data_IF_991255118591
#
_entry.id   IF_991255118591
#
_cell.length_a   1.000
_cell.length_b   1.000
_cell.length_c   1.000
_cell.angle_alpha   90.00
_cell.angle_beta   90.00
_cell.angle_gamma   90.00
#
_symmetry.space_group_name_H-M   'P 1'
#
loop_
_entity.id
_entity.type
_entity.pdbx_description
1 polymer ?
#
# COMPACT_ATOMS: atom_id res chain seq x y z
N UNK A 1 -29.98 6.06 24.05
CA UNK A 1 -30.27 6.53 22.62
C UNK A 1 -28.93 6.07 21.96
N UNK A 2 -28.39 4.84 21.29
CA UNK A 2 -27.07 4.67 20.73
C UNK A 2 -26.91 5.42 19.53
N UNK A 3 -26.11 6.09 19.46
CA UNK A 3 -25.18 6.88 18.80
C UNK A 3 -24.39 6.22 17.55
N UNK A 4 -24.82 4.72 17.26
CA UNK A 4 -24.56 4.26 16.67
C UNK A 4 -24.68 4.68 14.90
N UNK A 5 -23.19 5.00 14.42
CA UNK A 5 -23.08 5.41 12.86
C UNK A 5 -23.25 4.51 12.01
N UNK A 6 -23.60 4.69 10.92
CA UNK A 6 -23.98 4.11 9.86
C UNK A 6 -22.52 3.50 8.97
N UNK A 7 -22.57 1.94 9.02
CA UNK A 7 -21.85 1.91 7.31
C UNK A 7 -22.08 2.50 6.24
N UNK A 8 -21.03 2.38 5.44
CA UNK A 8 -21.46 2.40 3.73
C UNK A 8 -22.33 1.75 2.96
N UNK A 9 -22.82 2.54 2.50
CA UNK A 9 -23.92 1.08 1.88
C UNK A 9 -23.71 0.11 0.93
N UNK A 10 -24.27 -0.62 0.45
CA UNK A 10 -24.16 -2.03 -0.06
C UNK A 10 -23.48 -1.24 -1.85
N UNK A 11 -24.18 -0.31 -2.17
CA UNK A 11 -23.53 0.47 -3.41
C UNK A 11 -22.14 0.76 -3.37
N UNK A 12 -21.91 1.17 -2.43
CA UNK A 12 -20.56 1.92 -1.97
C UNK A 12 -19.00 0.83 -1.71
N UNK A 13 -19.91 -0.26 -1.62
CA UNK A 13 -18.81 -2.02 -2.13
C UNK A 13 -19.04 -2.58 -3.04
N UNK A 14 -19.73 -2.89 -4.23
CA UNK A 14 -20.30 -3.49 -5.27
C UNK A 14 -20.56 -2.77 -6.64
N UNK A 15 -20.59 -1.51 -6.56
CA UNK A 15 -21.10 -1.26 -7.57
C UNK A 15 -19.61 0.17 -8.62
N UNK A 16 -19.96 -0.74 -9.97
CA UNK A 16 -18.59 0.09 -11.05
C UNK A 16 -19.00 1.32 -11.05
N UNK A 17 -20.00 2.24 -10.80
CA UNK A 17 -20.09 3.36 -11.04
C UNK A 17 -19.43 4.07 -9.86
N UNK A 18 -19.93 3.47 -8.62
CA UNK A 18 -19.42 4.01 -7.20
C UNK A 18 -17.39 4.32 -7.42
N UNK A 19 -16.73 2.83 -7.87
CA UNK A 19 -15.55 2.59 -7.70
C UNK A 19 -14.93 3.51 -8.82
N UNK A 20 -15.91 4.15 -10.20
CA UNK A 20 -14.82 4.74 -11.54
C UNK A 20 -14.94 5.82 -10.56
N UNK A 21 -15.44 6.75 -9.87
CA UNK A 21 -15.51 7.70 -9.10
C UNK A 21 -14.82 7.72 -7.86
N UNK A 22 -14.61 7.02 -7.19
CA UNK A 22 -13.72 6.42 -5.99
C UNK A 22 -12.09 6.57 -6.72
N UNK A 23 -11.86 5.94 -8.05
CA UNK A 23 -10.84 6.20 -9.02
C UNK A 23 -10.13 7.17 -9.19
N UNK A 24 -11.58 8.76 -9.65
CA UNK A 24 -11.01 9.36 -10.53
C UNK A 24 -10.94 10.84 -9.43
N UNK A 25 -11.73 10.62 -8.00
CA UNK A 25 -11.54 11.51 -6.70
C UNK A 25 -10.73 11.17 -5.53
N UNK A 26 -10.21 9.83 -5.40
CA UNK A 26 -9.57 9.32 -4.02
C UNK A 26 -8.60 9.15 -4.86
N UNK A 27 -7.99 7.61 -5.29
CA UNK A 27 -7.36 6.99 -5.71
C UNK A 27 -5.76 7.88 -6.54
N UNK A 28 -6.52 8.10 -7.83
CA UNK A 28 -5.49 9.36 -8.38
C UNK A 28 -5.47 10.43 -8.00
N UNK A 29 -5.73 10.59 -6.98
CA UNK A 29 -5.69 12.08 -6.40
C UNK A 29 -4.96 12.14 -4.63
N UNK A 30 -5.04 11.34 -4.24
CA UNK A 30 -3.97 10.56 -2.96
C UNK A 30 -2.52 10.56 -3.27
N UNK A 31 -1.60 10.27 -2.31
CA UNK A 31 -0.32 9.88 -2.70
C UNK A 31 -0.57 8.37 -2.41
N UNK A 32 -0.18 7.40 -3.40
CA UNK A 32 -0.59 6.23 -3.58
C UNK A 32 0.56 4.88 -3.64
N UNK A 33 0.65 4.41 -2.94
CA UNK A 33 1.42 3.44 -2.12
C UNK A 33 1.97 2.62 -3.46
N UNK A 34 2.87 2.64 -4.08
CA UNK A 34 3.18 1.70 -5.21
C UNK A 34 4.49 0.23 -4.95
N UNK A 35 5.75 0.21 -4.05
CA UNK A 35 6.60 -0.74 -4.04
C UNK A 35 7.79 0.05 -3.28
N UNK A 36 8.44 -1.09 -2.36
CA UNK A 36 9.75 -0.04 -2.06
C UNK A 36 10.94 0.55 -3.05
N UNK A 37 11.79 1.01 -3.08
CA UNK A 37 12.54 1.45 -3.85
C UNK A 37 14.36 0.45 -3.75
N UNK A 38 14.48 0.06 -2.71
CA UNK A 38 15.33 -0.80 -2.35
C UNK A 38 15.75 -2.11 -3.33
N UNK A 39 14.63 -2.38 -3.83
CA UNK A 39 15.41 -3.73 -4.94
C UNK A 39 15.68 -3.21 -6.50
N UNK A 40 15.13 -1.96 -6.48
CA UNK A 40 15.11 -1.41 -8.02
C UNK A 40 17.07 -0.73 -8.40
N UNK A 41 17.10 -1.53 -9.01
CA UNK A 41 19.02 -0.86 -9.96
C UNK A 41 18.74 -0.51 -11.25
N UNK A 42 19.90 0.40 -11.69
CA UNK A 42 20.04 1.66 -12.49
C UNK A 42 19.49 0.43 -14.05
N UNK A 43 18.65 1.21 -14.51
CA UNK A 43 18.24 0.53 -15.83
C UNK A 43 16.97 -0.30 -15.42
N UNK A 44 16.70 -0.69 -14.47
CA UNK A 44 15.32 -1.10 -13.94
C UNK A 44 13.63 -0.66 -14.13
N UNK A 45 12.94 -1.51 -14.07
CA UNK A 45 11.66 -0.42 -14.27
C UNK A 45 10.60 -1.66 -13.38
N UNK A 46 10.02 -0.67 -13.02
CA UNK A 46 8.49 -1.08 -12.12
C UNK A 46 7.22 -0.49 -13.18
N UNK A 47 6.19 -1.63 -13.19
CA UNK A 47 5.38 -1.42 -14.01
C UNK A 47 4.29 -1.26 -12.72
N UNK A 48 3.92 -0.23 -12.45
CA UNK A 48 2.65 -0.20 -10.82
C UNK A 48 1.23 0.33 -11.91
N UNK A 49 -0.23 -0.98 -11.25
CA UNK A 49 -1.55 -0.08 -11.70
C UNK A 49 -1.92 0.63 -10.15
N UNK A 50 -2.21 1.41 -10.65
CA UNK A 50 -2.76 2.94 -9.93
C UNK A 50 -4.47 2.80 -9.89
N UNK A 51 -5.23 1.89 -9.25
CA UNK A 51 -6.29 1.88 -9.13
C UNK A 51 -6.66 1.51 -10.97
N UNK A 52 -6.38 1.20 -12.00
CA UNK A 52 -6.64 0.97 -13.27
C UNK A 52 -5.72 1.91 -14.52
N UNK A 53 -4.56 2.66 -13.86
CA UNK A 53 -4.04 3.41 -14.63
C UNK A 53 -2.21 3.00 -14.69
N UNK A 54 -2.31 2.41 -15.98
CA UNK A 54 -0.52 1.87 -16.18
C UNK A 54 0.54 3.16 -15.48
N UNK A 55 0.87 3.01 -14.47
CA UNK A 55 2.42 3.54 -14.34
C UNK A 55 4.01 2.94 -14.47
N UNK A 56 4.62 3.64 -15.45
CA UNK A 56 5.88 3.17 -15.81
C UNK A 56 7.22 3.94 -14.75
N UNK A 57 7.46 3.20 -13.60
CA UNK A 57 8.74 3.99 -13.63
C UNK A 57 9.68 3.24 -13.64
N UNK A 58 11.14 3.69 -13.53
CA UNK A 58 12.20 4.08 -14.03
C UNK A 58 13.22 4.53 -13.54
N UNK A 59 14.09 3.41 -13.27
CA UNK A 59 15.54 3.77 -12.54
C UNK A 59 16.58 4.51 -13.06
N UNK A 60 17.65 5.74 -13.09
CA UNK A 60 18.25 6.53 -14.30
C UNK A 60 19.64 5.66 -13.60
N UNK A 61 20.52 5.97 -13.97
CA UNK A 61 21.73 5.60 -13.81
C UNK A 61 22.61 6.05 -12.47
N UNK A 62 22.25 7.03 -12.01
CA UNK A 62 22.63 7.76 -11.08
C UNK A 62 21.30 7.23 -9.47
N UNK A 63 20.76 6.67 -9.95
CA UNK A 63 19.80 5.68 -9.16
C UNK A 63 18.14 7.01 -8.98
N UNK A 64 17.81 8.01 -9.69
CA UNK A 64 16.90 9.10 -10.23
C UNK A 64 15.98 7.89 -10.35
N UNK A 65 14.50 8.34 -9.73
CA UNK A 65 13.68 7.49 -10.11
C UNK A 65 12.61 8.63 -11.09
N UNK A 66 11.56 7.91 -12.21
CA UNK A 66 11.11 9.20 -12.65
C UNK A 66 9.68 7.66 -13.02
N UNK A 67 8.97 8.83 -13.19
CA UNK A 67 7.74 8.05 -13.20
C UNK A 67 7.12 8.66 -14.24
N UNK A 68 6.12 7.95 -15.03
CA UNK A 68 5.52 8.59 -16.42
C UNK A 68 3.94 7.39 -16.40
N UNK A 69 3.60 7.90 -17.28
CA UNK A 69 1.87 7.19 -17.89
C UNK A 69 2.62 5.97 -18.66
N UNK A 70 2.26 5.25 -18.41
CA UNK A 70 3.03 3.75 -19.49
C UNK A 70 2.21 3.69 -20.73
N UNK A 71 2.40 4.73 -21.52
CA UNK A 71 1.79 4.76 -23.10
C UNK A 71 2.19 5.88 -23.83
N UNK A 72 2.31 5.26 -25.03
CA UNK A 72 3.29 6.31 -25.88
C UNK A 72 2.70 7.22 -26.51
N UNK A 73 3.35 8.53 -26.79
CA UNK A 73 2.42 9.27 -26.76
C UNK A 73 2.43 9.45 -28.94
N UNK A 74 2.52 8.21 -29.53
CA UNK A 74 2.52 7.75 -30.93
C UNK A 74 1.08 7.86 -31.13
N UNK A 75 1.12 6.08 -30.75
CA UNK A 75 -0.79 5.68 -30.72
C UNK A 75 -1.06 4.88 -29.89
N UNK A 76 -0.64 5.35 -28.79
CA UNK A 76 -1.06 4.69 -27.14
C UNK A 76 -0.92 3.48 -27.33
N UNK A 77 0.47 2.87 -27.37
CA UNK A 77 1.09 1.56 -27.42
C UNK A 77 1.45 1.60 -25.89
N UNK A 78 0.85 0.34 -25.10
CA UNK A 78 1.94 0.32 -23.87
C UNK A 78 3.44 0.34 -23.70
N UNK A 79 4.48 1.23 -23.06
CA UNK A 79 5.50 0.91 -23.24
C UNK A 79 6.40 -0.12 -22.76
N UNK A 80 5.98 -0.35 -21.52
CA UNK A 80 6.59 -1.50 -20.91
C UNK A 80 5.22 -2.35 -20.62
N UNK A 81 5.26 -4.14 -20.83
CA UNK A 81 4.41 -5.05 -20.09
C UNK A 81 4.46 -5.30 -18.73
N UNK A 82 5.41 -5.32 -18.41
CA UNK A 82 5.82 -6.48 -17.18
C UNK A 82 7.04 -5.45 -16.70
N UNK A 83 7.24 -5.65 -15.07
CA UNK A 83 8.70 -4.75 -14.30
C UNK A 83 9.86 -5.99 -14.88
N UNK A 84 10.79 -5.40 -14.47
CA UNK A 84 12.25 -5.87 -15.05
C UNK A 84 13.34 -5.02 -15.45
N UNK A 85 14.58 -5.29 -15.42
CA UNK A 85 15.65 -4.71 -16.35
C UNK A 85 15.33 -4.66 -17.50
N UNK A 86 15.61 -3.46 -18.04
CA UNK A 86 15.72 -2.29 -19.23
C UNK A 86 17.00 -1.47 -19.39
N UNK A 87 17.02 -1.30 -20.77
CA UNK A 87 17.89 -0.19 -21.05
C UNK A 87 18.09 1.23 -20.58
N UNK A 88 19.26 1.29 -19.79
CA UNK A 88 20.00 2.24 -19.08
C UNK A 88 19.59 3.39 -19.37
N UNK A 89 19.17 4.18 -20.43
CA UNK A 89 19.34 5.30 -21.03
C UNK A 89 17.96 5.69 -21.76
N UNK A 90 17.04 4.88 -21.85
CA UNK A 90 15.91 5.11 -23.01
C UNK A 90 15.07 4.21 -22.51
N UNK A 91 13.45 4.61 -23.09
CA UNK A 91 12.51 3.79 -22.97
C UNK A 91 11.85 3.69 -24.71
N UNK A 92 12.26 2.22 -25.20
CA UNK A 92 11.61 2.20 -26.18
C UNK A 92 10.17 1.83 -26.53
N UNK A 93 9.27 2.25 -27.61
CA UNK A 93 8.14 1.91 -28.04
C UNK A 93 8.10 0.74 -28.27
N UNK A 94 7.53 -0.72 -28.11
CA UNK A 94 7.39 -1.54 -29.35
C UNK A 94 6.95 -1.76 -30.16
N UNK A 95 6.02 -0.92 -30.35
CA UNK A 95 5.48 -0.58 -31.71
C UNK A 95 5.91 -0.56 -33.16
N UNK A 96 6.16 1.14 -32.87
CA UNK A 96 7.35 1.67 -34.00
C UNK A 96 8.70 2.45 -33.33
N UNK A 97 8.81 1.70 -32.39
CA UNK A 97 10.23 2.51 -32.04
C UNK A 97 10.74 4.01 -31.50
N UNK A 98 9.56 4.73 -31.33
CA UNK A 98 9.72 6.11 -30.58
C UNK A 98 10.47 5.62 -29.41
N UNK A 99 11.49 6.63 -28.80
CA UNK A 99 12.38 6.13 -28.20
C UNK A 99 12.09 7.60 -27.12
N UNK A 100 12.13 7.53 -25.86
CA UNK A 100 11.99 8.69 -24.95
C UNK A 100 13.83 7.99 -24.21
N UNK A 101 14.24 9.42 -23.41
CA UNK A 101 14.65 9.57 -22.33
C UNK A 101 14.40 9.19 -21.14
N UNK A 102 15.05 8.98 -20.18
CA UNK A 102 14.24 8.01 -18.58
C UNK A 102 13.16 9.89 -18.31
N UNK A 103 13.83 10.49 -18.74
CA UNK A 103 13.01 11.60 -18.18
C UNK A 103 11.93 12.07 -18.77
N UNK A 104 11.59 11.32 -20.08
CA UNK A 104 10.09 11.27 -20.46
C UNK A 104 10.09 12.13 -22.25
N UNK A 105 11.67 12.87 -21.98
CA UNK A 105 11.65 13.55 -23.29
C UNK A 105 11.78 12.41 -24.71
N UNK A 106 11.15 12.57 -25.58
CA UNK A 106 11.66 11.88 -27.19
C UNK A 106 12.36 12.60 -27.67
N UNK A 107 13.24 11.01 -27.53
CA UNK A 107 14.63 11.28 -28.48
C UNK A 107 14.46 10.33 -29.85
N UNK A 108 13.83 9.62 -30.02
CA UNK A 108 14.58 8.95 -30.89
C UNK A 108 12.85 8.89 -31.81
N UNK A 109 12.25 8.81 -33.36
CA UNK A 109 11.14 8.89 -34.18
C UNK A 109 11.90 7.88 -35.57
N UNK A 110 11.91 6.22 -35.48
CA UNK A 110 12.47 6.07 -36.69
C UNK A 110 11.44 6.28 -37.60
N UNK A 111 11.82 6.38 -39.01
CA UNK A 111 11.15 6.74 -40.08
C UNK A 111 10.27 7.99 -40.09
N UNK A 112 10.37 8.67 -38.92
CA UNK A 112 9.14 10.26 -39.34
C UNK A 112 10.37 11.51 -39.59
N UNK A 113 10.53 12.34 -40.42
CA UNK A 113 10.89 13.07 -40.61
C UNK A 113 11.19 14.12 -39.76
N UNK A 114 11.75 15.27 -39.43
CA UNK A 114 12.00 15.94 -38.46
C UNK A 114 11.04 17.10 -38.35
N UNK A 115 10.61 17.50 -39.62
CA UNK A 115 9.43 18.54 -39.60
C UNK A 115 7.74 17.71 -39.56
N UNK A 116 7.67 16.53 -39.64
CA UNK A 116 6.72 16.15 -39.43
C UNK A 116 5.74 16.12 -38.38
N UNK A 117 6.58 15.95 -37.40
CA UNK A 117 5.67 16.16 -36.18
C UNK A 117 6.68 17.53 -35.04
N UNK A 118 6.07 17.56 -33.64
CA UNK A 118 6.82 18.72 -33.38
C UNK A 118 7.08 17.45 -31.55
N UNK A 119 8.19 17.17 -31.97
CA UNK A 119 9.10 16.40 -31.04
C UNK A 119 9.11 16.83 -29.58
N UNK A 120 9.33 18.15 -29.41
CA UNK A 120 9.36 18.72 -28.13
C UNK A 120 8.12 18.85 -27.28
N UNK A 121 6.52 18.80 -28.54
CA UNK A 121 5.12 18.41 -27.60
C UNK A 121 4.95 16.59 -27.17
N UNK A 122 5.92 16.63 -27.32
CA UNK A 122 5.14 14.67 -27.94
C UNK A 122 6.48 14.02 -26.17
N UNK A 123 6.61 14.78 -25.34
CA UNK A 123 7.20 13.88 -23.98
C UNK A 123 6.44 13.35 -23.41
N UNK A 124 6.39 11.84 -22.92
CA UNK A 124 6.01 11.13 -21.86
C UNK A 124 5.03 12.03 -20.69
N UNK A 125 3.86 11.63 -20.61
CA UNK A 125 3.65 12.29 -19.38
C UNK A 125 3.63 12.05 -18.35
N UNK A 126 4.44 12.73 -17.48
CA UNK A 126 5.22 13.00 -16.13
C UNK A 126 3.95 12.47 -14.89
N UNK A 127 4.70 11.45 -13.91
CA UNK A 127 3.29 11.16 -13.00
C UNK A 127 4.53 11.10 -11.62
N UNK A 128 3.54 12.61 -10.68
CA UNK A 128 4.45 12.73 -9.54
C UNK A 128 4.61 11.48 -8.76
N UNK A 129 6.28 11.70 -8.38
CA UNK A 129 6.67 10.59 -7.65
C UNK A 129 7.47 11.14 -6.76
N UNK A 130 7.15 10.49 -5.69
CA UNK A 130 8.03 11.03 -4.23
C UNK A 130 8.48 9.54 -3.53
N UNK A 131 9.54 9.73 -3.18
CA UNK A 131 10.47 8.88 -2.07
C UNK A 131 10.21 9.05 -0.61
N UNK A 132 9.71 8.33 0.54
CA UNK A 132 10.10 8.60 2.12
C UNK A 132 10.28 7.35 2.42
N UNK A 133 11.52 7.71 3.29
CA UNK A 133 11.76 6.63 3.95
C UNK A 133 12.08 4.99 2.69
N UNK A 134 12.10 5.17 1.59
CA UNK A 134 12.58 3.80 0.45
C UNK A 134 11.00 3.16 0.59
N UNK A 135 9.84 3.79 0.65
CA UNK A 135 8.45 3.66 0.10
C UNK A 135 8.31 4.82 -1.44
N UNK A 136 7.99 4.32 -1.99
CA UNK A 136 7.69 4.78 -3.52
C UNK A 136 6.69 5.44 -3.20
N UNK A 137 5.81 6.70 -3.37
CA UNK A 137 4.39 6.64 -3.44
C UNK A 137 4.46 7.57 -4.83
N UNK A 138 3.10 7.50 -5.66
CA UNK A 138 2.65 8.54 -7.13
C UNK A 138 1.35 9.10 -6.14
N UNK A 139 1.33 9.93 -7.60
CA UNK A 139 -0.33 10.76 -7.71
C UNK A 139 -0.19 11.12 -9.25
N UNK A 140 -1.54 10.92 -9.35
CA UNK A 140 -1.70 11.01 -10.73
C UNK A 140 -2.19 12.52 -10.97
N UNK A 141 -2.67 13.12 -10.12
CA UNK A 141 -3.06 14.56 -9.76
C UNK A 141 -1.91 15.84 -11.28
N UNK A 142 -2.60 16.67 -11.53
CA UNK A 142 -1.48 17.62 -12.47
C UNK A 142 -0.47 18.55 -11.68
N UNK A 143 -0.72 18.46 -10.26
CA UNK A 143 0.21 19.65 -9.60
C UNK A 143 -0.36 19.44 -8.03
N UNK A 144 -0.03 18.02 -7.40
CA UNK A 144 -0.46 17.51 -6.37
C UNK A 144 0.28 18.21 -5.21
N UNK A 145 -0.02 18.51 -4.03
CA UNK A 145 1.02 18.69 -2.98
C UNK A 145 2.21 18.00 -2.46
N UNK A 146 2.99 18.38 -2.29
CA UNK A 146 4.15 17.41 -1.48
C UNK A 146 3.85 16.51 -1.19
N UNK A 147 4.63 15.34 -0.93
CA UNK A 147 4.48 14.27 0.16
C UNK A 147 4.22 14.49 1.83
N UNK A 148 5.41 15.40 1.80
CA UNK A 148 5.32 16.09 3.36
C UNK A 148 4.51 17.08 3.63
N UNK A 149 3.63 17.84 2.71
CA UNK A 149 2.79 18.53 2.59
C UNK A 149 1.71 18.01 2.69
N UNK A 150 1.21 16.70 2.08
CA UNK A 150 -0.03 15.82 2.40
C UNK A 150 0.19 15.05 3.62
N UNK A 151 0.77 15.08 4.58
CA UNK A 151 1.06 14.08 5.62
C UNK A 151 0.55 14.95 6.71
N UNK A 152 1.28 16.25 6.51
CA UNK A 152 0.61 17.33 7.48
C UNK A 152 -0.64 18.06 7.19
N UNK A 153 -1.52 17.68 6.36
CA UNK A 153 -2.83 18.01 5.93
C UNK A 153 -3.96 16.48 6.17
N UNK A 154 -2.87 15.29 6.72
CA UNK A 154 -3.63 14.50 6.98
C UNK A 154 -2.88 13.65 8.07
N UNK A 155 -3.16 14.12 9.06
CA UNK A 155 -2.28 13.57 10.29
C UNK A 155 -2.72 12.17 10.49
N UNK A 156 -3.71 12.32 10.70
CA UNK A 156 -4.35 10.36 11.05
C UNK A 156 -3.75 9.57 9.97
N UNK A 157 -3.34 9.99 8.87
CA UNK A 157 -2.99 8.92 7.73
C UNK A 157 -1.50 8.94 7.47
N UNK A 158 -0.95 10.11 8.31
CA UNK A 158 0.65 10.54 8.78
C UNK A 158 1.56 9.33 8.86
N UNK A 159 2.73 8.97 8.36
CA UNK A 159 3.54 8.14 8.41
C UNK A 159 5.11 8.58 9.13
N UNK A 160 4.81 10.00 9.29
CA UNK A 160 5.84 10.68 10.02
C UNK A 160 6.00 10.57 11.40
N UNK A 161 5.42 9.76 12.29
CA UNK A 161 5.45 9.62 13.64
C UNK A 161 6.45 8.31 13.54
N UNK A 162 6.06 7.06 12.41
CA UNK A 162 7.26 6.44 12.17
C UNK A 162 8.46 6.92 11.63
N UNK A 163 8.53 7.68 11.63
CA UNK A 163 9.87 8.43 10.91
C UNK A 163 11.48 7.38 11.57
N UNK A 164 11.61 7.73 13.05
CA UNK A 164 12.46 7.27 13.87
C UNK A 164 12.92 5.75 13.51
N UNK A 165 12.28 4.72 12.56
CA UNK A 165 12.56 3.81 12.46
C UNK A 165 13.56 3.34 11.22
N UNK A 166 13.88 4.92 10.75
CA UNK A 166 15.00 4.64 9.52
C UNK A 166 15.00 3.92 8.65
N UNK A 167 13.32 3.19 8.26
CA UNK A 167 12.94 2.60 7.02
C UNK A 167 13.29 2.06 5.75
N UNK A 168 14.22 3.57 5.20
CA UNK A 168 15.13 3.74 3.96
C UNK A 168 16.62 2.91 4.22
N UNK A 169 16.91 2.62 5.55
CA UNK A 169 17.74 1.34 5.65
C UNK A 169 17.70 0.41 6.08
N UNK A 170 16.30 0.01 5.93
CA UNK A 170 15.63 -1.50 5.81
C UNK A 170 15.77 -1.89 4.38
N UNK A 171 15.54 -3.52 4.28
CA UNK A 171 15.70 -4.16 2.80
C UNK A 171 14.87 -4.85 3.10
N UNK A 172 13.74 -5.13 1.58
CA UNK A 172 12.64 -6.08 1.20
C UNK A 172 13.36 -7.30 1.47
N UNK A 173 13.44 -8.04 2.48
CA UNK A 173 13.87 -9.63 2.87
C UNK A 173 12.65 -10.61 2.20
N UNK A 174 11.24 -10.53 1.91
CA UNK A 174 10.22 -10.83 0.92
C UNK A 174 9.05 -10.19 1.09
N UNK A 175 8.72 -10.45 0.11
CA UNK A 175 7.53 -9.94 -0.77
C UNK A 175 6.05 -11.17 -1.25
N UNK A 176 5.30 -11.23 -0.67
CA UNK A 176 3.98 -11.88 -1.20
C UNK A 176 2.45 -11.20 -1.82
N UNK A 177 2.30 -12.09 -2.25
CA UNK A 177 0.93 -10.93 -3.15
C UNK A 177 -0.64 -12.20 -2.66
N UNK A 178 -1.78 -11.19 -2.33
CA UNK A 178 -2.60 -11.70 -2.30
C UNK A 178 -4.24 -11.30 -3.00
N UNK A 179 -4.80 -12.70 -3.56
CA UNK A 179 -6.06 -11.71 -4.70
C UNK A 179 -7.18 -12.22 -3.54
N UNK A 180 -7.76 -10.63 -3.25
CA UNK A 180 -8.60 -10.71 -2.27
C UNK A 180 -9.80 -10.17 -3.28
N UNK A 181 -10.96 -11.19 -2.81
CA UNK A 181 -12.54 -11.37 -3.66
C UNK A 181 -13.52 -10.33 -2.60
N UNK A 182 -12.73 -9.00 -2.26
CA UNK A 182 -13.36 -7.77 -1.80
C UNK A 182 -13.13 -6.34 -2.17
N UNK A 183 -13.79 -5.37 -2.09
CA UNK A 183 -13.82 -3.85 -2.33
C UNK A 183 -12.79 -4.08 -1.46
N UNK A 184 -11.35 -2.73 -1.99
CA UNK A 184 -10.73 -2.59 -1.14
C UNK A 184 -10.92 -1.45 0.63
N UNK A 185 -12.14 -1.20 0.52
CA UNK A 185 -12.84 -0.48 2.16
C UNK A 185 -13.30 -1.28 3.19
N UNK A 186 -13.79 -2.41 2.73
CA UNK A 186 -14.31 -3.84 3.26
C UNK A 186 -13.03 -4.24 4.20
N UNK A 187 -11.15 -4.45 3.16
CA UNK A 187 -10.20 -4.82 3.44
C UNK A 187 -9.77 -3.36 4.67
N UNK A 188 -10.17 -2.35 4.28
CA UNK A 188 -9.13 -1.20 5.20
C UNK A 188 -11.08 -1.18 6.61
N UNK A 189 -11.80 -0.99 6.25
CA UNK A 189 -13.09 -1.52 7.53
C UNK A 189 -12.29 -2.94 8.37
N UNK A 190 -12.09 -3.64 7.66
CA UNK A 190 -11.37 -5.14 8.72
C UNK A 190 -10.45 -4.54 9.38
N UNK A 191 -8.90 -4.06 8.90
CA UNK A 191 -7.84 -3.73 9.25
C UNK A 191 -8.09 -2.57 10.27
N UNK A 192 -9.40 -1.70 10.84
CA UNK A 192 -9.44 -0.71 11.57
C UNK A 192 -9.91 -0.70 12.56
N UNK A 193 -10.28 -2.39 13.03
CA UNK A 193 -11.00 -2.82 14.17
C UNK A 193 -10.91 -4.20 14.55
N UNK A 194 -11.04 -4.50 15.51
CA UNK A 194 -10.39 -6.05 16.23
C UNK A 194 -12.00 -7.01 16.79
N UNK A 195 -12.82 -6.54 16.90
CA UNK A 195 -14.05 -7.05 17.01
C UNK A 195 -14.31 -8.41 16.56
N UNK A 196 -13.54 -8.51 15.58
CA UNK A 196 -13.79 -10.21 14.68
C UNK A 196 -12.27 -11.10 14.95
N UNK A 197 -11.29 -10.07 16.02
CA UNK A 197 -10.21 -10.59 16.26
C UNK A 197 -10.18 -12.56 16.96
N UNK A 198 -10.58 -11.91 18.15
CA UNK A 198 -11.28 -13.43 19.25
C UNK A 198 -11.66 -14.67 18.26
N UNK A 199 -12.88 -14.30 17.49
CA UNK A 199 -13.03 -15.79 17.07
C UNK A 199 -11.81 -15.78 15.48
N UNK A 200 -11.50 -15.13 15.32
CA UNK A 200 -11.04 -15.21 13.60
C UNK A 200 -9.65 -15.73 13.83
N UNK A 201 -8.87 -15.24 14.60
CA UNK A 201 -7.47 -14.81 14.57
C UNK A 201 -6.99 -15.75 15.72
N UNK A 202 -7.26 -16.77 16.72
CA UNK A 202 -7.26 -17.14 17.92
C UNK A 202 -5.67 -16.76 18.24
N UNK A 203 -4.54 -17.62 16.83
CA UNK A 203 -3.29 -17.52 16.90
C UNK A 203 -2.38 -15.77 17.00
N UNK A 204 -2.61 -15.36 16.90
CA UNK A 204 -2.79 -13.55 17.12
C UNK A 204 -3.19 -13.09 18.63
N UNK A 205 -4.16 -13.24 18.35
CA UNK A 205 -5.07 -13.25 20.03
C UNK A 205 -4.26 -13.26 21.10
N UNK A 206 -3.31 -14.56 21.27
CA UNK A 206 -2.75 -15.22 22.02
C UNK A 206 -1.15 -14.48 21.92
N UNK A 207 -1.12 -13.68 21.03
CA UNK A 207 0.09 -12.81 21.34
C UNK A 207 -0.17 -11.22 21.63
N UNK A 208 -1.20 -11.01 21.09
CA UNK A 208 -2.10 -9.68 21.46
C UNK A 208 -2.53 -9.60 22.39
N UNK A 209 -2.98 -9.83 23.32
CA UNK A 209 -3.33 -9.61 24.50
C UNK A 209 -4.97 -8.92 24.58
N UNK A 210 -4.78 -7.66 24.36
CA UNK A 210 -5.71 -6.55 23.97
C UNK A 210 -6.57 -7.25 22.94
N UNK A 211 -6.32 -7.73 21.72
CA UNK A 211 -7.33 -7.95 21.22
C UNK A 211 -8.22 -9.11 21.42
N UNK A 212 -8.23 -9.95 22.70
CA UNK A 212 -9.29 -10.88 23.15
C UNK A 212 -10.46 -9.76 23.04
N UNK A 213 -10.48 -8.64 23.90
CA UNK A 213 -11.24 -8.03 24.34
C UNK A 213 -12.19 -6.90 22.84
N UNK A 214 -11.60 -6.99 21.81
CA UNK A 214 -11.86 -6.46 20.40
C UNK A 214 -11.48 -4.71 20.58
N UNK A 215 -10.86 -4.51 21.56
CA UNK A 215 -10.10 -3.62 21.26
C UNK A 215 -9.35 -3.24 20.76
N UNK A 216 -8.70 -2.65 19.51
CA UNK A 216 -7.38 -2.61 18.57
C UNK A 216 -6.96 -1.00 18.96
N UNK A 217 -7.09 -0.45 20.12
CA UNK A 217 -6.39 0.77 20.76
C UNK A 217 -6.07 0.53 22.41
N UNK A 218 -5.07 0.55 22.90
CA UNK A 218 -4.41 0.68 23.97
C UNK A 218 -4.87 2.20 24.61
N UNK A 219 -6.08 2.09 25.40
CA UNK A 219 -6.45 3.82 25.84
C UNK A 219 -5.28 4.29 26.89
N UNK A 220 -4.66 3.51 27.49
CA UNK A 220 -3.50 3.26 28.44
C UNK A 220 -2.50 3.82 27.84
N UNK A 221 -2.13 3.51 26.53
CA UNK A 221 -0.61 4.42 26.36
C UNK A 221 -1.15 5.68 25.22
N UNK A 222 -0.21 6.25 25.40
CA UNK A 222 -0.45 8.15 24.79
C UNK A 222 0.31 7.80 23.39
N UNK A 223 0.97 6.21 23.35
CA UNK A 223 2.15 6.48 21.81
C UNK A 223 1.37 5.58 20.66
N UNK A 224 0.28 5.15 21.24
CA UNK A 224 -0.74 4.52 20.11
C UNK A 224 0.13 2.39 19.65
N UNK A 225 0.93 2.51 20.75
CA UNK A 225 1.48 1.18 20.51
C UNK A 225 0.16 -0.05 21.39
N UNK A 226 0.45 -1.05 21.03
CA UNK A 226 -0.39 -2.30 21.75
C UNK A 226 0.98 -3.19 22.15
N UNK A 227 0.53 -3.69 23.61
CA UNK A 227 1.21 -4.71 24.51
C UNK A 227 1.56 -6.00 23.80
N UNK A 228 2.73 -6.66 22.90
CA UNK A 228 2.58 -8.00 22.64
C UNK A 228 2.67 -9.00 23.92
N UNK A 229 2.34 -10.00 23.96
CA UNK A 229 2.34 -10.92 25.54
C UNK A 229 4.04 -10.80 25.82
N UNK A 230 4.05 -10.44 26.96
CA UNK A 230 5.30 -10.55 27.60
C UNK A 230 6.79 -11.81 27.09
N UNK A 231 7.71 -11.18 26.31
CA UNK A 231 8.43 -11.89 25.73
C UNK A 231 8.84 -12.20 24.34
N UNK A 232 7.59 -11.70 24.01
CA UNK A 232 7.16 -11.74 22.47
C UNK A 232 8.03 -10.35 21.72
N UNK A 233 8.69 -10.84 20.27
CA UNK A 233 9.30 -9.55 19.47
C UNK A 233 8.84 -9.09 18.06
N UNK A 234 7.53 -9.91 17.94
CA UNK A 234 6.81 -10.23 16.63
C UNK A 234 5.76 -11.34 16.56
N UNK A 235 5.31 -10.74 15.13
CA UNK A 235 4.38 -11.86 14.72
C UNK A 235 4.97 -12.89 14.08
N UNK A 236 4.68 -14.02 14.64
CA UNK A 236 5.79 -15.37 14.84
C UNK A 236 4.82 -16.36 15.65
N UNK A 237 4.53 -17.14 15.39
CA UNK A 237 4.48 -18.77 16.13
C UNK A 237 5.34 -18.48 17.63
N UNK A 238 4.11 -18.71 18.61
CA UNK A 238 4.53 -18.24 19.89
C UNK A 238 5.34 -16.91 20.34
N UNK A 239 5.30 -15.94 19.20
CA UNK A 239 5.32 -14.42 19.28
C UNK A 239 6.82 -14.00 19.28
N UNK A 240 7.94 -15.66 19.20
CA UNK A 240 9.30 -15.39 19.49
C UNK A 240 9.63 -15.74 17.69
N UNK A 241 10.13 -14.48 17.11
CA UNK A 241 10.83 -14.71 15.73
C UNK A 241 11.84 -14.88 16.29
N UNK A 242 12.80 -15.40 15.45
CA UNK A 242 14.35 -16.03 15.25
C UNK A 242 15.10 -14.94 14.70
N UNK A 243 14.04 -14.09 14.13
CA UNK A 243 15.01 -12.41 13.46
C UNK A 243 15.60 -11.85 14.88
N UNK A 244 16.52 -11.52 14.28
CA UNK A 244 16.77 -9.91 15.29
C UNK A 244 16.13 -9.00 15.44
N UNK A 245 15.90 -8.11 16.69
CA UNK A 245 15.13 -6.65 16.55
C UNK A 245 15.79 -6.01 15.48
N UNK A 246 15.52 -5.14 15.60
CA UNK A 246 15.44 -3.82 14.01
C UNK A 246 16.30 -3.52 15.32
N UNK A 247 17.44 -2.20 14.01
CA UNK A 247 18.14 -1.78 14.86
C UNK A 247 18.05 -0.29 15.71
N UNK A 248 16.71 -0.20 15.37
CA UNK A 248 16.12 0.94 15.80
C UNK A 248 15.37 0.51 17.16
N UNK A 249 14.94 -0.98 17.29
CA UNK A 249 14.49 -1.01 18.89
C UNK A 249 14.84 -1.59 19.60
N UNK A 250 15.04 -1.06 21.13
CA UNK A 250 15.61 -1.62 22.27
C UNK A 250 14.25 -2.72 22.39
N UNK A 251 14.84 -4.02 24.15
CA UNK A 251 13.89 -4.67 24.06
C UNK A 251 12.92 -4.64 24.48
N UNK A 252 13.04 -3.29 24.94
CA UNK A 252 11.24 -2.90 25.54
C UNK A 252 10.34 -2.49 24.17
N UNK A 253 10.95 -1.90 23.91
CA UNK A 253 10.33 -1.38 22.41
C UNK A 253 9.93 -2.16 21.70
N UNK A 254 10.52 -3.52 21.41
CA UNK A 254 10.61 -4.54 20.79
C UNK A 254 9.40 -5.80 21.61
N UNK A 255 8.73 -5.28 22.46
CA UNK A 255 7.56 -5.75 23.04
C UNK A 255 5.93 -5.45 22.47
N UNK A 256 6.23 -4.55 21.44
CA UNK A 256 5.21 -3.57 21.36
C UNK A 256 5.36 -3.73 19.59
N UNK A 257 3.85 -3.33 19.22
CA UNK A 257 3.14 -3.44 17.88
C UNK A 257 2.45 -2.14 17.91
N UNK A 258 2.99 -1.77 16.45
CA UNK A 258 2.11 -0.76 16.38
C UNK A 258 1.63 -0.58 14.45
N UNK A 259 0.24 -0.19 14.25
CA UNK A 259 -0.44 -0.47 13.15
C UNK A 259 -0.74 0.99 12.19
N UNK A 260 -0.36 1.07 11.45
CA UNK A 260 -1.24 2.57 10.94
C UNK A 260 -1.17 2.07 9.35
N UNK A 261 -2.93 2.52 9.23
CA UNK A 261 -3.17 2.90 7.85
C UNK A 261 -2.95 3.83 7.34
N UNK A 262 -2.36 4.18 6.23
CA UNK A 262 -2.32 5.40 5.28
C UNK A 262 -3.13 5.24 4.26
N UNK A 263 -4.38 6.08 4.48
CA UNK A 263 -5.26 6.11 3.62
C UNK A 263 -4.88 6.90 1.85
N UNK A 264 -5.00 6.27 1.02
CA UNK A 264 -6.48 5.21 0.40
C UNK A 264 -5.88 3.35 0.56
N UNK A 265 -4.46 3.38 0.29
CA UNK A 265 -3.94 2.12 -0.01
C UNK A 265 -2.67 1.30 0.58
N UNK A 266 -2.30 2.05 2.22
CA UNK A 266 -1.36 1.35 2.93
C UNK A 266 -1.39 0.74 3.98
N UNK A 267 -0.79 0.12 4.55
CA UNK A 267 -1.10 -0.56 6.07
C UNK A 267 0.37 -0.72 5.95
N UNK A 268 0.81 -0.26 7.36
CA UNK A 268 2.29 -0.42 7.90
C UNK A 268 1.84 -1.07 9.28
N UNK A 269 2.72 -2.25 9.26
CA UNK A 269 2.76 -2.77 10.80
C UNK A 269 4.20 -2.79 11.08
N UNK A 270 4.30 -2.37 12.42
CA UNK A 270 5.84 -2.54 12.97
C UNK A 270 6.05 -3.10 14.34
N UNK A 271 6.59 -4.45 14.03
CA UNK A 271 7.38 -5.05 15.37
C UNK A 271 8.47 -4.66 15.66
N UNK A 272 8.73 -5.68 16.64
CA UNK A 272 10.34 -5.48 17.37
C UNK A 272 11.26 -6.11 16.30
N UNK A 273 10.78 -6.99 15.04
CA UNK A 273 11.16 -7.95 13.97
C UNK A 273 11.51 -7.40 12.86
N UNK A 274 10.12 -7.11 12.75
CA UNK A 274 9.83 -6.87 11.36
C UNK A 274 8.73 -5.45 11.03
N UNK A 275 9.35 -5.09 9.74
CA UNK A 275 8.24 -3.76 9.32
C UNK A 275 7.46 -4.66 8.19
N UNK A 276 6.39 -4.31 8.24
CA UNK A 276 5.33 -4.79 7.22
C UNK A 276 4.65 -3.65 6.32
N UNK A 277 4.98 -3.65 5.15
CA UNK A 277 4.04 -2.33 4.40
C UNK A 277 3.05 -3.41 3.22
N UNK A 278 2.18 -3.20 3.63
CA UNK A 278 0.76 -3.91 2.55
C UNK A 278 0.47 -2.51 1.92
N UNK A 279 0.32 -3.30 0.88
CA UNK A 279 -0.29 -2.12 -0.90
C UNK A 279 -1.80 -2.71 -0.81
N UNK A 280 -2.99 -2.00 -0.90
CA UNK A 280 -3.95 -2.48 -1.64
C UNK A 280 -4.06 -2.17 -2.90
N UNK A 281 -4.01 -2.89 -3.69
CA UNK A 281 -4.31 -2.32 -5.49
C UNK A 281 -6.00 -2.87 -5.60
N UNK A 282 -6.88 -1.77 -5.47
CA UNK A 282 -8.19 -2.17 -6.16
C UNK A 282 -8.41 -2.93 -7.13
N UNK A 283 -8.72 -3.32 -8.28
CA UNK A 283 -8.19 -3.68 -9.79
C UNK A 283 -9.87 -3.84 -10.50
N UNK A 284 -11.08 -3.80 -9.10
CA UNK A 284 -12.76 -3.46 -9.39
C UNK A 284 -13.29 -3.32 -8.02
N UNK A 285 -14.78 -2.97 -8.51
CA UNK A 285 -15.33 -2.71 -6.84
C UNK A 285 -15.60 -3.66 -6.25
N UNK A 286 -14.93 -5.28 -6.45
CA UNK A 286 -14.95 -6.47 -5.66
C UNK A 286 -14.25 -6.73 -5.52
N UNK A 287 -12.74 -6.58 -6.09
CA UNK A 287 -11.88 -7.14 -6.03
C UNK A 287 -10.26 -6.24 -5.78
N UNK A 288 -9.64 -6.97 -5.04
CA UNK A 288 -8.11 -6.36 -4.02
C UNK A 288 -7.42 -7.09 -4.62
N UNK A 289 -6.20 -6.93 -5.01
CA UNK A 289 -4.97 -7.59 -4.99
C UNK A 289 -3.73 -6.68 -4.16
N UNK A 290 -3.30 -7.59 -2.94
CA UNK A 290 -2.35 -7.42 -1.72
C UNK A 290 -1.41 -7.03 -2.20
N UNK A 291 -0.41 -6.66 -1.44
CA UNK A 291 0.78 -7.05 -1.64
C UNK A 291 1.66 -6.39 -0.53
N UNK A 292 2.42 -7.27 0.08
CA UNK A 292 3.18 -7.02 1.42
C UNK A 292 4.49 -7.44 1.38
N UNK A 293 4.94 -6.30 1.51
CA UNK A 293 6.61 -6.50 1.68
C UNK A 293 7.08 -6.58 3.51
N UNK A 294 8.05 -7.11 3.52
CA UNK A 294 8.27 -7.47 4.84
C UNK A 294 9.82 -6.87 4.89
N UNK A 295 10.08 -5.93 5.99
CA UNK A 295 11.74 -5.21 5.84
C UNK A 295 12.37 -5.53 6.87
N UNK A 296 13.27 -5.88 6.71
CA UNK A 296 14.25 -6.49 7.85
C UNK A 296 15.86 -5.18 7.99
N UNK A 297 16.42 -5.64 8.80
CA UNK A 297 17.94 -5.27 8.43
C UNK A 297 18.66 -5.50 7.51
N UNK A 298 19.18 -4.87 6.73
CA UNK A 298 20.23 -5.08 5.51
C UNK A 298 21.52 -5.82 5.62
N UNK A 299 21.91 -6.27 6.81
CA UNK A 299 22.77 -7.20 7.44
C UNK A 299 22.18 -8.44 7.38
N UNK A 300 21.53 -8.89 8.11
CA UNK A 300 20.07 -9.73 8.41
C UNK A 300 19.57 -10.30 7.25
N UNK A 301 19.73 -9.49 6.02
CA UNK A 301 18.75 -9.94 4.06
C UNK A 301 20.04 -10.48 4.03
N UNK A 302 21.24 -9.85 3.67
CA UNK A 302 22.37 -10.35 3.13
C UNK A 302 23.07 -11.81 4.43
N UNK A 303 22.59 -12.26 4.89
CA UNK A 303 23.22 -13.26 5.78
C UNK A 303 22.28 -14.17 4.58
N UNK A 304 23.70 -15.78 4.48
CA UNK A 304 23.48 -16.52 3.25
C UNK A 304 22.64 -17.46 4.16
N UNK A 305 22.40 -17.45 5.34
CA UNK A 305 20.94 -18.01 6.34
C UNK A 305 19.72 -17.84 6.30
N UNK A 306 19.58 -16.58 5.89
CA UNK A 306 18.66 -16.01 5.94
C UNK A 306 16.85 -16.30 5.74
N UNK A 307 16.14 -16.41 6.91
CA UNK A 307 14.82 -17.75 6.76
C UNK A 307 14.16 -16.60 7.55
N UNK A 308 12.85 -15.98 6.99
CA UNK A 308 11.61 -15.05 7.74
C UNK A 308 10.61 -15.92 7.54
N UNK A 309 10.55 -16.86 7.40
CA UNK A 309 9.79 -18.25 7.18
C UNK A 309 8.48 -18.23 8.38
N UNK A 310 9.01 -17.97 9.76
CA UNK A 310 8.41 -17.61 11.08
C UNK A 310 7.32 -15.94 11.25
N UNK A 311 8.12 -15.01 10.55
CA UNK A 311 7.33 -14.38 10.72
C UNK A 311 6.16 -14.42 9.50
N UNK A 312 7.13 -14.63 8.28
CA UNK A 312 6.35 -14.45 6.67
C UNK A 312 4.98 -15.21 6.63
N UNK A 313 4.94 -16.81 7.20
CA UNK A 313 3.90 -17.96 7.67
C UNK A 313 2.79 -17.07 8.34
N UNK A 314 3.36 -16.96 9.84
CA UNK A 314 2.19 -16.28 10.53
C UNK A 314 1.68 -15.64 10.34
N UNK A 315 2.48 -14.40 9.35
CA UNK A 315 1.38 -13.20 9.08
C UNK A 315 0.32 -13.22 7.05
N UNK A 316 0.51 -14.73 6.96
CA UNK A 316 0.25 -15.17 5.78
C UNK A 316 -1.09 -15.42 6.21
N UNK A 317 -0.73 -16.64 7.40
CA UNK A 317 -2.04 -17.04 7.69
C UNK A 317 -3.32 -16.69 8.42
N UNK A 318 -2.80 -15.13 9.44
CA UNK A 318 -3.59 -14.02 9.68
C UNK A 318 -4.00 -13.54 8.20
N UNK A 319 -3.67 -12.79 7.39
CA UNK A 319 -3.95 -12.23 6.39
C UNK A 319 -5.41 -12.98 5.67
N UNK A 320 -4.64 -14.30 5.66
CA UNK A 320 -5.50 -15.55 4.41
C UNK A 320 -6.90 -15.38 5.62
N UNK A 321 -7.40 -15.63 6.28
CA UNK A 321 -8.00 -15.86 7.96
C UNK A 321 -9.00 -14.35 7.19
N UNK A 322 -8.38 -12.88 7.93
CA UNK A 322 -8.88 -12.02 6.87
C UNK A 322 -9.59 -11.92 5.44
N UNK A 323 -8.79 -12.04 4.24
CA UNK A 323 -9.72 -12.33 3.11
C UNK A 323 -10.10 -13.33 3.03
N UNK A 324 -10.84 -14.28 3.72
CA UNK A 324 -12.12 -15.22 4.00
C UNK A 324 -13.15 -14.45 4.27
N UNK A 325 -12.96 -13.75 5.60
CA UNK A 325 -13.96 -12.82 6.28
C UNK A 325 -14.63 -12.13 5.24
N UNK A 326 -13.56 -10.81 4.71
CA UNK A 326 -13.44 -9.77 3.76
C UNK A 326 -14.64 -10.37 3.00
N UNK A 327 -14.38 -11.73 2.32
CA UNK A 327 -14.86 -11.97 0.84
C UNK A 327 -16.40 -12.86 1.43
N UNK A 328 -16.58 -13.02 2.32
CA UNK A 328 -17.80 -13.00 3.28
C UNK A 328 -18.60 -11.93 3.20
N UNK A 329 -18.32 -10.59 4.12
CA UNK A 329 -18.85 -9.45 3.84
C UNK A 329 -19.30 -8.67 2.38
N UNK A 330 -17.79 -8.61 1.52
CA UNK A 330 -18.60 -8.75 0.36
C UNK A 330 -19.70 -9.01 -0.37
N UNK A 331 -20.11 -10.70 -0.16
CA UNK A 331 -21.14 -11.42 -0.79
C UNK A 331 -22.38 -10.98 0.12
N UNK A 332 -22.45 -10.40 1.40
CA UNK A 332 -23.58 -10.05 2.30
C UNK A 332 -23.65 -8.44 1.61
N UNK A 333 -22.85 -7.59 1.71
CA UNK A 333 -23.55 -6.14 1.05
C UNK A 333 -23.93 -6.38 -0.69
N UNK A 334 -23.62 -6.95 -1.29
CA UNK A 334 -24.45 -7.59 -2.45
C UNK A 334 -25.95 -7.76 -2.50
N UNK A 335 -26.06 -7.97 -1.41
CA UNK A 335 -27.72 -8.35 -0.90
C UNK A 335 -28.49 -7.59 -0.96
N UNK A 336 -29.77 -7.80 -1.97
CA UNK A 336 -30.91 -6.27 -1.83
C UNK A 336 -30.87 -6.01 -0.63
N UNK A 337 -31.06 -6.82 0.29
CA UNK A 337 -31.49 -6.85 1.64
C UNK A 337 -30.60 -5.88 2.59
N UNK A 338 -29.49 -5.65 2.26
CA UNK A 338 -28.04 -4.93 2.85
C UNK A 338 -28.38 -3.59 2.47
N UNK A 339 -28.71 -2.40 2.91
CA UNK A 339 -28.94 -1.12 3.04
C UNK A 339 -27.51 -0.67 3.61
N UNK A 340 -27.46 -0.77 4.85
CA UNK A 340 -26.02 -0.22 5.39
C UNK A 340 -26.54 -1.20 7.18
N UNK A 341 -25.14 -1.53 7.61
CA UNK A 341 -24.93 -1.95 8.59
C UNK A 341 -24.65 -0.93 9.84
N UNK A 342 -24.83 -1.14 11.05
CA UNK A 342 -24.25 0.03 12.18
C UNK A 342 -22.91 -0.54 13.06
N UNK A 343 -22.33 0.44 12.99
CA UNK A 343 -21.02 0.59 13.59
C UNK A 343 -21.02 1.08 15.67
N UNK A 344 -20.50 0.38 16.11
CA UNK A 344 -20.31 0.19 17.10
C UNK A 344 -19.19 1.13 18.42
N UNK A 345 -18.96 1.54 19.13
CA UNK A 345 -17.99 2.48 19.73
C UNK A 345 -16.80 2.04 19.87
N UNK A 346 -16.47 0.63 19.49
CA UNK A 346 -15.17 -0.07 19.15
C UNK A 346 -14.77 0.33 17.24
N UNK A 347 -15.89 0.57 16.31
CA UNK A 347 -15.69 1.02 15.57
C UNK A 347 -15.31 2.39 14.61
N UNK A 348 -15.08 3.01 16.15
CA UNK A 348 -15.56 4.66 15.58
C UNK A 348 -14.43 4.89 14.52
N UNK A 349 -13.12 4.49 14.30
CA UNK A 349 -11.77 4.78 13.28
C UNK A 349 -12.59 4.33 11.72
N UNK A 350 -13.40 3.20 11.76
CA UNK A 350 -14.10 3.11 10.75
C UNK A 350 -15.18 4.01 10.59
N UNK A 351 -15.80 4.79 11.08
CA UNK A 351 -16.91 5.99 11.41
C UNK A 351 -15.63 6.75 10.32
N UNK A 352 -15.00 7.39 10.93
CA UNK A 352 -14.00 8.56 11.06
C UNK A 352 -13.38 8.44 9.50
N UNK A 353 -12.99 7.16 8.89
CA UNK A 353 -12.05 7.19 7.35
C UNK A 353 -13.66 7.23 6.36
N UNK A 354 -14.83 6.12 6.86
CA UNK A 354 -16.46 6.45 5.89
C UNK A 354 -16.24 7.99 6.28
N UNK A 355 -16.67 8.96 6.42
CA UNK A 355 -16.89 10.07 6.68
C UNK A 355 -15.95 10.94 5.45
N UNK A 356 -14.60 10.84 6.04
CA UNK A 356 -13.60 10.99 4.88
C UNK A 356 -13.46 10.56 3.67
N UNK A 357 -13.83 9.61 3.20
CA UNK A 357 -13.56 8.59 2.23
C UNK A 357 -15.51 9.44 1.24
N UNK A 358 -16.41 9.74 2.50
CA UNK A 358 -17.49 10.53 1.37
C UNK A 358 -17.81 11.61 0.99
N UNK A 359 -16.49 12.72 2.39
CA UNK A 359 -16.32 14.31 1.87
C UNK A 359 -15.56 13.71 0.73
N UNK A 360 -14.59 12.76 0.44
CA UNK A 360 -13.43 12.91 -0.72
C UNK A 360 -14.06 12.03 -2.27
N UNK A 361 -15.24 11.82 -2.05
CA UNK A 361 -15.45 10.64 -3.23
C UNK A 361 -16.95 11.89 -3.70
N UNK A 362 -17.64 12.85 -3.22
CA UNK A 362 -18.95 13.45 -2.86
C UNK A 362 -18.24 15.00 -3.37
N UNK A 363 -17.67 15.64 -3.09
CA UNK A 363 -16.46 16.78 -2.81
C UNK A 363 -15.67 16.98 -4.38
#
# INVERSE_FOLDING_TARGET
MTTGHNTLTGADYSSESVFKRERDRILHRSWYYVARADPLSPGDRLVANVAGESVLIVCDRDGTLYAHANVCRHRGAQLCAESGPGPKSSISCPYHAFSYALDGRLIGTPNVGPDEIDRDSLSLWSIALEVWQGFIFVNLSENPPTLLEWFDMHPEASLLPFAHHNMGELRVGRRTVAEVNANWKIIFDNYMECLHCPQVHPELVDIVPLYRSGAVIDESRDDGGVSLLAGSSGFSPEGRSVMPLLPTMSPEDGENYFGMAHFPNMFLDVTGTCIMATALHPTSATHTTMITEYLFAADVVADPNFDPSDVVDFNELVGHQDYLVCAIVQRGVESKYFTHGVLADKDSMIADINERYLAERDG
#
